data_IF_995686094905
#
_entry.id   IF_995686094905
#
_cell.length_a   1.000
_cell.length_b   1.000
_cell.length_c   1.000
_cell.angle_alpha   90.00
_cell.angle_beta   90.00
_cell.angle_gamma   90.00
#
_symmetry.space_group_name_H-M   'P 1'
#
loop_
_entity.id
_entity.type
_entity.pdbx_description
1 polymer ?
#
# COMPACT_ATOMS: atom_id res chain seq x y z
N UNK A 1 -49.66 2.23 -50.87
CA UNK A 1 -48.51 2.37 -49.80
C UNK A 1 -47.71 2.74 -50.15
N UNK A 2 -47.09 3.94 -49.41
CA UNK A 2 -45.80 4.98 -49.98
C UNK A 2 -44.72 4.13 -50.39
N UNK A 3 -44.44 3.58 -51.49
CA UNK A 3 -42.67 3.10 -51.46
C UNK A 3 -42.12 4.64 -51.68
N UNK A 4 -42.37 5.59 -51.73
CA UNK A 4 -41.54 6.74 -51.46
C UNK A 4 -41.26 7.00 -50.01
N UNK A 5 -41.78 6.35 -49.04
CA UNK A 5 -41.75 6.41 -47.35
C UNK A 5 -40.56 5.24 -47.36
N UNK A 6 -40.63 3.83 -47.44
CA UNK A 6 -39.89 3.07 -47.66
C UNK A 6 -38.48 3.33 -47.93
N UNK A 7 -38.33 3.94 -49.41
CA UNK A 7 -36.92 4.41 -49.66
C UNK A 7 -36.32 5.44 -49.07
N UNK A 8 -37.26 6.43 -48.05
CA UNK A 8 -36.63 7.32 -47.36
C UNK A 8 -35.85 6.41 -45.89
N UNK A 9 -36.46 5.82 -45.55
CA UNK A 9 -36.28 4.85 -44.72
C UNK A 9 -34.75 3.76 -44.88
N UNK A 10 -34.87 3.20 -46.06
CA UNK A 10 -33.50 2.86 -46.87
C UNK A 10 -32.53 3.93 -46.73
N UNK A 11 -32.92 4.70 -46.66
CA UNK A 11 -31.53 5.82 -47.42
C UNK A 11 -31.33 6.35 -46.07
N UNK A 12 -31.94 6.50 -44.79
CA UNK A 12 -31.54 6.91 -43.76
C UNK A 12 -30.95 5.69 -42.95
N UNK A 13 -31.66 4.56 -43.04
CA UNK A 13 -30.59 3.23 -42.69
C UNK A 13 -29.26 3.00 -42.57
N UNK A 14 -29.19 3.63 -44.49
CA UNK A 14 -27.50 3.13 -44.80
C UNK A 14 -26.94 4.39 -45.01
N UNK A 15 -27.36 5.96 -44.32
CA UNK A 15 -26.59 6.97 -44.19
C UNK A 15 -25.81 6.11 -42.69
N UNK A 16 -27.25 6.05 -41.97
CA UNK A 16 -26.55 5.74 -40.01
C UNK A 16 -25.78 4.51 -40.44
N UNK A 17 -26.27 3.30 -41.29
CA UNK A 17 -24.52 2.27 -41.10
C UNK A 17 -23.70 2.72 -41.42
N UNK A 18 -23.56 3.63 -42.76
CA UNK A 18 -22.30 4.36 -43.16
C UNK A 18 -21.21 5.42 -41.88
N UNK A 19 -22.18 6.19 -41.56
CA UNK A 19 -21.54 6.48 -40.34
C UNK A 19 -20.81 5.74 -39.22
N UNK A 20 -21.95 5.13 -38.70
CA UNK A 20 -21.35 4.07 -37.65
C UNK A 20 -19.88 3.17 -38.37
N UNK A 21 -19.90 2.42 -39.24
CA UNK A 21 -18.97 2.22 -39.65
C UNK A 21 -17.73 3.10 -40.11
N UNK A 22 -18.11 4.46 -40.69
CA UNK A 22 -16.24 4.93 -40.55
C UNK A 22 -16.02 5.28 -39.07
N UNK A 23 -16.91 5.41 -38.31
CA UNK A 23 -16.38 5.93 -36.71
C UNK A 23 -15.85 4.51 -36.44
N UNK A 24 -16.17 2.83 -36.88
CA UNK A 24 -15.78 2.40 -36.28
C UNK A 24 -14.44 2.39 -37.08
N UNK A 25 -13.89 2.28 -38.41
CA UNK A 25 -12.76 2.41 -38.85
C UNK A 25 -11.85 3.06 -38.71
N UNK A 26 -12.24 4.88 -38.00
CA UNK A 26 -11.56 5.83 -37.61
C UNK A 26 -11.07 5.57 -35.73
N UNK A 27 -11.87 4.20 -34.91
CA UNK A 27 -11.81 4.14 -33.95
C UNK A 27 -10.73 2.82 -34.13
N UNK A 28 -10.84 1.97 -34.67
CA UNK A 28 -9.94 0.51 -34.78
C UNK A 28 -8.56 0.74 -35.79
N UNK A 29 -8.95 1.23 -36.99
CA UNK A 29 -7.59 1.50 -37.78
C UNK A 29 -6.76 2.54 -37.72
N UNK A 30 -7.78 3.81 -37.12
CA UNK A 30 -7.05 5.13 -37.33
C UNK A 30 -6.27 5.85 -35.96
N UNK A 31 -7.14 5.26 -35.00
CA UNK A 31 -6.83 5.83 -33.54
C UNK A 31 -6.77 4.28 -32.70
N UNK A 32 -6.68 2.70 -33.11
CA UNK A 32 -6.70 1.62 -32.57
C UNK A 32 -5.55 1.49 -31.51
N UNK A 33 -4.32 2.27 -32.06
CA UNK A 33 -2.99 1.82 -31.50
C UNK A 33 -3.14 2.92 -30.20
N UNK A 34 -3.81 3.74 -29.95
CA UNK A 34 -3.74 5.04 -29.13
C UNK A 34 -4.76 4.64 -28.13
N UNK A 35 -5.67 3.71 -28.40
CA UNK A 35 -6.71 2.89 -27.32
C UNK A 35 -6.57 1.53 -26.58
N UNK A 36 -5.48 0.95 -27.61
CA UNK A 36 -4.89 0.09 -27.17
C UNK A 36 -3.71 0.56 -26.46
N UNK A 37 -3.00 1.12 -26.03
CA UNK A 37 -1.89 1.80 -25.20
C UNK A 37 -2.60 2.50 -24.68
N UNK A 38 -3.93 3.13 -24.76
CA UNK A 38 -4.45 3.48 -23.11
C UNK A 38 -5.14 2.53 -22.65
N UNK A 39 -5.40 1.37 -22.91
CA UNK A 39 -6.31 0.04 -22.78
C UNK A 39 -4.67 -0.32 -21.53
N UNK A 40 -4.09 -0.66 -22.27
CA UNK A 40 -3.00 -1.55 -21.30
C UNK A 40 -2.45 -0.45 -20.47
N UNK A 41 -1.95 0.83 -20.62
CA UNK A 41 -1.95 1.58 -19.78
C UNK A 41 -2.78 1.65 -18.54
N UNK A 42 -4.12 1.27 -18.52
CA UNK A 42 -5.13 0.89 -17.87
C UNK A 42 -5.12 -0.71 -17.29
N UNK A 43 -4.40 -1.37 -17.65
CA UNK A 43 -4.29 -2.48 -17.34
C UNK A 43 -3.20 -3.17 -16.73
N UNK A 44 -1.84 -2.50 -16.98
CA UNK A 44 -0.44 -2.98 -16.64
C UNK A 44 -0.41 -1.61 -15.65
N UNK A 45 -0.16 -2.40 -14.54
CA UNK A 45 0.62 -1.26 -12.91
C UNK A 45 1.93 -1.23 -12.98
N UNK A 46 2.53 -0.44 -13.05
CA UNK A 46 4.04 -0.01 -12.99
C UNK A 46 3.86 -0.49 -11.14
N UNK A 47 4.95 -1.34 -11.25
CA UNK A 47 5.82 -1.63 -9.68
C UNK A 47 6.95 -1.16 -9.52
N UNK A 48 7.21 -0.32 -8.67
CA UNK A 48 8.60 -0.02 -8.24
C UNK A 48 9.58 -1.06 -8.00
N UNK A 49 10.51 -2.01 -8.19
CA UNK A 49 11.36 -2.27 -8.35
C UNK A 49 12.62 -1.81 -7.27
N UNK A 50 12.57 -1.83 -6.08
CA UNK A 50 13.46 -0.85 -4.80
C UNK A 50 14.82 -2.06 -5.47
N UNK A 51 15.90 -0.94 -5.93
CA UNK A 51 17.41 -1.67 -5.73
C UNK A 51 17.88 -2.27 -4.61
N UNK A 52 18.84 -2.62 -4.70
CA UNK A 52 19.22 -3.30 -3.67
C UNK A 52 20.39 -1.92 -3.41
N UNK A 53 20.79 -1.60 -2.22
CA UNK A 53 21.62 -0.70 -1.77
C UNK A 53 23.03 -0.82 -1.46
N UNK A 54 24.04 -0.17 -2.08
CA UNK A 54 25.76 -0.83 -2.37
C UNK A 54 25.94 -1.01 -0.85
N UNK A 55 26.55 -2.32 -1.43
CA UNK A 55 27.45 -2.85 -0.26
C UNK A 55 28.81 -2.39 0.80
N UNK A 56 28.69 -2.12 1.69
CA UNK A 56 29.83 -1.74 3.00
C UNK A 56 30.98 -2.88 3.18
N UNK A 57 32.21 -3.16 2.31
CA UNK A 57 33.12 -3.94 2.65
C UNK A 57 34.20 -3.37 3.77
N UNK A 58 35.05 -4.28 4.24
CA UNK A 58 36.31 -3.81 5.20
C UNK A 58 37.06 -4.07 4.10
N UNK A 59 38.64 -3.53 4.46
CA UNK A 59 39.75 -3.51 3.52
C UNK A 59 39.82 -5.11 2.87
N UNK A 60 39.63 -5.97 3.24
CA UNK A 60 39.80 -7.11 2.79
C UNK A 60 38.78 -7.86 2.20
N UNK A 61 37.56 -7.09 1.56
CA UNK A 61 36.60 -7.32 0.91
C UNK A 61 35.35 -8.20 1.08
N UNK A 62 35.23 -7.97 2.93
CA UNK A 62 34.33 -8.88 3.51
C UNK A 62 33.27 -7.66 4.01
N UNK A 63 32.25 -8.46 3.92
CA UNK A 63 30.65 -7.87 4.28
C UNK A 63 30.52 -7.56 5.89
N UNK A 64 30.84 -5.84 5.73
CA UNK A 64 30.02 -5.26 7.27
C UNK A 64 28.90 -4.61 6.91
N UNK A 65 28.32 -4.20 5.92
CA UNK A 65 26.91 -4.44 5.65
C UNK A 65 26.32 -4.86 4.00
N UNK A 66 25.45 -5.72 4.60
CA UNK A 66 24.54 -5.89 3.11
C UNK A 66 23.45 -6.18 3.10
N UNK A 67 23.41 -6.79 1.86
CA UNK A 67 21.74 -6.71 1.53
C UNK A 67 21.05 -8.33 1.62
N UNK A 68 20.00 -8.36 2.10
CA UNK A 68 19.08 -9.98 2.28
C UNK A 68 17.95 -9.61 1.55
N UNK A 69 17.45 -10.90 1.54
CA UNK A 69 15.73 -11.20 0.83
C UNK A 69 14.56 -10.31 2.00
N UNK A 70 14.03 -9.95 1.64
CA UNK A 70 12.83 -9.76 2.52
C UNK A 70 11.69 -9.78 1.91
N UNK A 71 10.32 -10.27 3.15
CA UNK A 71 9.04 -10.37 1.56
C UNK A 71 8.12 -9.44 2.53
N UNK A 72 7.84 -8.77 1.46
CA UNK A 72 6.56 -7.39 2.42
C UNK A 72 5.18 -7.91 1.88
N UNK A 73 4.67 -7.74 2.37
CA UNK A 73 2.65 -8.10 2.25
C UNK A 73 2.20 -6.97 2.21
N UNK A 74 1.75 -6.59 1.08
CA UNK A 74 0.54 -5.41 0.39
C UNK A 74 -0.91 -5.81 0.22
N UNK A 75 -1.43 -5.07 0.70
CA UNK A 75 -2.97 -4.51 0.04
C UNK A 75 -3.43 -3.69 -1.01
N UNK A 76 -3.87 -4.30 -2.26
CA UNK A 76 -3.96 -3.89 -2.98
C UNK A 76 -5.84 -3.30 -2.86
N UNK A 77 -5.61 -2.19 -3.61
CA UNK A 77 -6.93 -1.62 -3.78
C UNK A 77 -7.68 -2.01 -4.78
N UNK A 78 -8.93 -2.29 -4.35
CA UNK A 78 -10.01 -2.79 -5.29
C UNK A 78 -11.51 -2.18 -5.17
N UNK A 79 -12.34 -1.81 -6.54
CA UNK A 79 -13.33 -0.69 -6.38
C UNK A 79 -14.26 -2.13 -6.07
N UNK A 80 -14.22 -2.93 -6.38
CA UNK A 80 -15.95 -4.16 -6.40
C UNK A 80 -15.34 -4.46 -4.46
N UNK A 81 -14.61 -3.93 -4.10
CA UNK A 81 -14.49 -4.22 -2.40
C UNK A 81 -15.10 -3.57 -1.70
N UNK A 82 -16.19 -4.37 -0.80
CA UNK A 82 -16.98 -4.12 0.44
C UNK A 82 -15.82 -3.63 1.69
N UNK A 83 -16.53 -2.54 2.44
CA UNK A 83 -15.63 -2.12 3.39
C UNK A 83 -15.42 -3.16 4.46
N UNK A 84 -16.38 -4.37 4.63
CA UNK A 84 -16.28 -5.62 5.57
C UNK A 84 -15.79 -6.44 5.05
N UNK A 85 -15.22 -6.38 3.43
CA UNK A 85 -14.77 -7.41 3.32
C UNK A 85 -13.06 -7.46 3.05
N UNK A 86 -13.12 -6.13 3.36
CA UNK A 86 -11.44 -5.08 3.39
C UNK A 86 -11.19 -5.33 5.17
N UNK A 87 -12.07 -5.41 5.74
CA UNK A 87 -12.03 -5.76 7.35
C UNK A 87 -11.89 -6.85 7.66
N UNK A 88 -12.10 -8.08 7.38
CA UNK A 88 -12.44 -9.46 6.86
C UNK A 88 -10.31 -9.77 6.26
N UNK A 89 -10.30 -9.39 5.37
CA UNK A 89 -8.43 -9.41 4.89
C UNK A 89 -7.88 -8.94 6.40
N UNK A 90 -7.80 -7.91 6.68
CA UNK A 90 -7.07 -7.23 7.53
C UNK A 90 -6.88 -7.95 9.16
N UNK A 91 -8.59 -8.60 9.18
CA UNK A 91 -8.51 -9.30 10.49
C UNK A 91 -7.21 -10.99 10.30
N UNK A 92 -7.95 -11.21 8.59
CA UNK A 92 -6.98 -12.78 8.60
C UNK A 92 -5.32 -12.35 8.74
N UNK A 93 -5.26 -11.08 8.05
CA UNK A 93 -3.53 -11.22 8.42
C UNK A 93 -3.15 -10.60 9.79
N UNK A 94 -3.97 -10.15 10.26
CA UNK A 94 -3.45 -10.38 11.65
C UNK A 94 -3.49 -11.46 12.63
N UNK A 95 -4.18 -12.47 11.96
CA UNK A 95 -4.38 -14.05 12.61
C UNK A 95 -2.73 -14.46 11.62
N UNK A 96 -2.28 -14.48 10.70
CA UNK A 96 -1.12 -15.39 10.03
C UNK A 96 -0.02 -14.25 10.26
N UNK A 97 0.42 -13.13 10.02
CA UNK A 97 1.69 -12.30 9.88
C UNK A 97 1.83 -11.68 12.02
N UNK A 98 2.24 -12.35 12.57
CA UNK A 98 2.40 -12.43 13.98
C UNK A 98 3.21 -10.85 14.45
N UNK A 99 4.35 -10.55 13.07
CA UNK A 99 5.18 -9.40 13.23
C UNK A 99 4.65 -7.72 13.16
N UNK A 100 3.20 -8.11 12.70
CA UNK A 100 2.49 -6.42 12.97
C UNK A 100 2.85 -5.54 14.66
N UNK A 101 2.35 -6.44 15.17
CA UNK A 101 1.90 -5.76 16.33
C UNK A 101 1.93 -4.39 16.47
N UNK A 102 3.42 -3.88 16.39
CA UNK A 102 4.26 -2.93 17.47
C UNK A 102 3.98 -1.58 16.70
N UNK A 103 3.70 -1.42 15.37
CA UNK A 103 3.62 -0.22 14.44
C UNK A 103 2.28 0.48 14.26
N UNK A 104 1.21 -0.79 14.42
CA UNK A 104 -0.12 -0.36 14.19
C UNK A 104 -0.45 0.08 15.18
N UNK A 105 -0.65 -0.27 15.97
CA UNK A 105 -0.77 0.33 17.77
C UNK A 105 -0.91 1.57 18.08
N UNK A 106 0.41 2.18 17.73
CA UNK A 106 0.56 3.49 17.90
C UNK A 106 -0.13 4.65 16.70
N UNK A 107 -0.98 3.94 15.76
CA UNK A 107 -1.93 4.90 14.88
C UNK A 107 -3.45 5.92 16.02
N UNK A 108 -3.54 4.46 16.72
CA UNK A 108 -4.84 5.12 17.52
C UNK A 108 -4.55 4.92 18.89
N UNK A 109 -3.91 6.09 19.69
CA UNK A 109 -3.66 5.83 21.09
C UNK A 109 -4.52 5.28 22.08
N UNK A 110 -5.13 4.20 21.92
CA UNK A 110 -6.19 3.66 22.26
C UNK A 110 -5.39 2.23 22.67
N UNK A 111 -6.08 1.62 24.10
CA UNK A 111 -5.82 0.60 24.39
C UNK A 111 -7.01 -0.08 24.88
N UNK A 112 -7.38 -1.94 24.83
CA UNK A 112 -8.16 -2.32 25.15
C UNK A 112 -8.20 -2.98 27.26
N UNK A 113 -8.63 -1.98 28.18
CA UNK A 113 -8.42 -2.11 29.57
C UNK A 113 -9.91 -2.95 29.91
N UNK A 114 -10.07 -4.12 30.65
CA UNK A 114 -11.10 -4.64 31.39
C UNK A 114 -12.38 -4.06 30.37
N UNK A 115 -12.27 -4.86 29.17
CA UNK A 115 -13.86 -4.81 28.33
C UNK A 115 -14.00 -3.27 28.12
N UNK A 116 -12.72 -2.31 28.07
CA UNK A 116 -13.07 -0.94 27.69
C UNK A 116 -11.94 -0.14 26.89
N UNK A 117 -12.19 0.91 26.14
CA UNK A 117 -11.33 1.57 25.41
C UNK A 117 -10.54 2.52 26.20
N UNK A 118 -9.41 2.59 26.79
CA UNK A 118 -8.61 3.87 27.33
C UNK A 118 -8.10 4.42 25.87
N UNK A 119 -7.33 5.82 26.30
CA UNK A 119 -6.57 6.32 26.32
C UNK A 119 -5.25 5.96 26.52
N UNK A 120 -4.09 6.01 25.76
CA UNK A 120 -2.87 5.00 26.22
C UNK A 120 -1.70 5.73 26.15
N UNK A 121 -2.01 6.89 25.47
CA UNK A 121 -0.96 8.22 25.39
C UNK A 121 -1.52 9.06 26.80
N UNK A 122 -0.81 10.07 27.18
CA UNK A 122 -0.67 11.46 28.11
C UNK A 122 -1.80 11.82 27.82
N UNK A 123 -2.29 12.78 28.73
CA UNK A 123 -3.41 13.51 28.47
C UNK A 123 -3.37 14.56 27.02
N UNK A 124 -1.94 15.23 27.54
CA UNK A 124 -1.58 16.11 26.54
C UNK A 124 -1.50 15.39 24.73
N UNK A 125 -1.15 13.99 24.37
CA UNK A 125 -0.69 13.54 23.42
C UNK A 125 -1.99 13.21 22.71
N UNK A 126 -2.55 12.40 23.87
CA UNK A 126 -4.16 12.30 23.60
C UNK A 126 -5.10 13.46 23.04
N UNK A 127 -4.69 14.48 23.47
CA UNK A 127 -5.75 15.65 23.25
C UNK A 127 -5.04 16.47 21.68
N UNK A 128 -3.92 15.91 21.26
CA UNK A 128 -2.82 16.31 19.95
C UNK A 128 -3.47 15.72 19.20
N UNK A 129 -3.58 14.39 19.19
CA UNK A 129 -4.26 13.35 18.64
C UNK A 129 -5.55 13.84 17.68
N UNK A 130 -6.28 14.03 19.16
CA UNK A 130 -7.74 14.40 18.81
C UNK A 130 -7.98 15.53 18.06
N UNK A 131 -7.39 16.39 18.61
CA UNK A 131 -7.45 17.66 17.66
C UNK A 131 -7.22 17.78 16.28
N UNK A 132 -5.81 16.85 15.59
CA UNK A 132 -5.41 16.42 14.73
C UNK A 132 -6.69 15.06 13.80
N UNK A 133 -7.30 14.62 14.44
CA UNK A 133 -7.82 13.97 13.84
C UNK A 133 -9.79 14.04 14.21
N UNK A 134 -9.86 15.44 13.67
CA UNK A 134 -11.41 16.01 14.03
C UNK A 134 -12.47 15.23 15.42
N UNK A 135 -11.82 15.08 16.18
CA UNK A 135 -12.08 14.73 17.66
C UNK A 135 -12.41 16.22 18.96
N UNK A 136 -13.27 15.86 19.65
CA UNK A 136 -13.20 17.08 20.76
C UNK A 136 -12.48 16.79 21.66
N UNK A 137 -12.08 17.64 23.09
CA UNK A 137 -10.90 17.21 23.53
C UNK A 137 -12.20 16.22 24.61
N UNK A 138 -13.26 16.54 24.91
CA UNK A 138 -14.00 15.72 25.47
C UNK A 138 -14.33 14.34 25.37
N UNK A 139 -14.06 14.49 24.00
CA UNK A 139 -14.53 12.84 23.68
C UNK A 139 -13.74 11.61 24.05
N UNK A 140 -14.72 10.77 24.46
CA UNK A 140 -13.98 9.53 25.47
C UNK A 140 -13.29 8.72 23.92
N UNK A 141 -12.55 7.28 25.04
CA UNK A 141 -12.12 6.74 23.62
C UNK A 141 -13.00 5.72 23.10
N UNK A 142 -14.33 5.68 23.67
CA UNK A 142 -15.10 4.52 23.34
C UNK A 142 -16.07 5.37 21.98
N UNK A 143 -16.03 6.86 22.31
CA UNK A 143 -16.51 7.16 21.46
C UNK A 143 -16.05 7.98 20.03
N UNK A 144 -14.38 7.93 20.39
CA UNK A 144 -13.60 7.97 19.02
C UNK A 144 -14.13 6.43 18.72
N UNK A 145 -13.72 5.25 19.43
CA UNK A 145 -13.58 4.01 18.42
C UNK A 145 -14.86 3.67 17.72
N UNK A 146 -16.91 4.30 18.66
CA UNK A 146 -17.65 3.85 17.80
C UNK A 146 -17.58 4.62 16.62
N UNK A 147 -16.73 6.05 16.79
CA UNK A 147 -16.78 6.69 15.19
C UNK A 147 -15.96 5.82 14.13
N UNK A 148 -14.99 5.27 14.71
CA UNK A 148 -14.59 4.40 13.61
C UNK A 148 -14.83 3.10 13.37
N UNK A 149 -15.81 2.45 14.05
CA UNK A 149 -16.23 1.38 13.49
C UNK A 149 -17.53 1.78 12.69
N UNK A 150 -18.07 2.88 13.10
CA UNK A 150 -19.22 3.17 11.59
C UNK A 150 -18.45 3.47 10.90
N UNK A 151 -17.72 4.32 10.69
CA UNK A 151 -17.09 4.98 9.72
C UNK A 151 -16.28 3.86 8.63
N UNK A 152 -15.12 2.75 9.10
CA UNK A 152 -14.90 1.55 8.57
C UNK A 152 -15.95 0.75 8.30
N UNK A 153 -17.57 0.67 8.95
CA UNK A 153 -18.26 -0.30 8.77
C UNK A 153 -17.59 -1.93 9.40
N UNK A 154 -17.06 -1.80 11.04
CA UNK A 154 -16.57 -2.74 11.09
C UNK A 154 -17.37 -3.11 12.21
N UNK A 155 -17.72 -4.61 12.51
CA UNK A 155 -18.84 -5.92 12.66
C UNK A 155 -18.24 -6.07 14.16
N UNK A 156 -18.37 -5.08 15.19
CA UNK A 156 -18.06 -4.78 16.40
C UNK A 156 -18.43 -6.45 16.96
N UNK A 157 -19.79 -7.15 16.81
CA UNK A 157 -19.54 -8.93 17.03
C UNK A 157 -19.07 -9.24 16.77
N UNK A 158 -18.73 -9.74 15.60
CA UNK A 158 -18.06 -10.51 14.62
C UNK A 158 -16.44 -10.61 15.30
N UNK A 159 -15.69 -9.56 16.20
CA UNK A 159 -14.56 -9.14 16.18
C UNK A 159 -14.05 -8.92 17.53
N UNK A 160 -13.07 -9.29 18.68
CA UNK A 160 -12.96 -9.04 19.77
C UNK A 160 -12.83 -7.31 19.87
N UNK A 161 -12.48 -6.48 21.04
CA UNK A 161 -12.31 -5.28 20.72
C UNK A 161 -10.81 -4.88 20.98
N UNK A 162 -10.11 -5.87 20.69
CA UNK A 162 -8.35 -5.50 20.36
C UNK A 162 -8.44 -5.73 18.49
N UNK A 163 -9.01 -6.79 18.20
CA UNK A 163 -9.24 -6.97 17.31
C UNK A 163 -10.12 -5.61 15.89
N UNK A 164 -11.08 -5.67 16.73
CA UNK A 164 -11.87 -4.20 16.38
C UNK A 164 -10.74 -3.02 16.17
N UNK A 165 -10.03 -2.28 17.58
CA UNK A 165 -8.99 -1.64 17.39
C UNK A 165 -7.81 -1.87 16.01
N UNK A 166 -7.73 -2.90 15.98
CA UNK A 166 -6.08 -3.38 14.83
C UNK A 166 -6.55 -3.10 13.56
N UNK A 167 -8.41 -3.53 13.21
CA UNK A 167 -8.54 -2.87 11.78
C UNK A 167 -8.85 -1.41 12.04
N UNK A 168 -9.49 -1.08 12.76
CA UNK A 168 -9.42 0.68 13.03
C UNK A 168 -8.07 1.48 12.86
N UNK A 169 -7.10 1.10 13.09
CA UNK A 169 -5.70 1.52 13.37
C UNK A 169 -5.55 1.46 11.93
N UNK A 170 -5.71 0.29 11.16
CA UNK A 170 -4.82 0.21 9.82
C UNK A 170 -6.02 0.97 8.55
N UNK A 171 -6.96 0.90 9.28
CA UNK A 171 -7.81 1.49 8.00
C UNK A 171 -7.51 3.09 8.21
N UNK A 172 -7.51 3.82 9.31
CA UNK A 172 -6.68 4.97 9.50
C UNK A 172 -5.20 5.00 9.07
N UNK A 173 -4.07 4.11 9.10
CA UNK A 173 -3.00 4.20 8.47
C UNK A 173 -3.56 4.08 7.05
N UNK A 174 -4.19 3.21 6.77
CA UNK A 174 -4.23 3.85 5.14
C UNK A 174 -4.66 4.63 4.30
N UNK A 175 -5.44 5.36 5.44
CA UNK A 175 -6.46 6.74 4.69
C UNK A 175 -5.06 7.63 4.98
N UNK A 176 -4.74 7.66 6.09
CA UNK A 176 -3.24 8.68 6.59
C UNK A 176 -1.68 7.96 5.56
N UNK A 177 -1.92 6.92 4.56
CA UNK A 177 -0.64 6.97 3.94
C UNK A 177 -0.98 6.79 2.26
N UNK A 178 -2.11 7.60 1.77
CA UNK A 178 -2.95 7.54 1.04
C UNK A 178 -2.92 6.45 -0.04
N UNK A 179 -3.56 5.48 0.76
CA UNK A 179 -3.83 4.50 0.20
C UNK A 179 -5.04 4.53 -1.31
N UNK A 180 -4.51 3.86 -2.25
CA UNK A 180 -5.50 4.47 -3.24
C UNK A 180 -5.33 3.08 -4.68
N UNK A 181 -6.00 3.13 -5.89
CA UNK A 181 -5.70 2.35 -6.90
C UNK A 181 -4.36 2.03 -7.15
N UNK A 182 -3.84 3.28 -7.25
CA UNK A 182 -2.15 3.64 -7.54
C UNK A 182 -1.25 3.23 -6.60
N UNK A 183 -1.56 3.39 -5.33
CA UNK A 183 -0.93 3.30 -4.02
C UNK A 183 -1.53 1.88 -2.97
N UNK A 184 -0.69 0.88 -3.35
CA UNK A 184 -1.33 -0.18 -2.05
C UNK A 184 -0.30 0.25 -1.04
N UNK A 185 -1.10 -0.74 0.19
CA UNK A 185 -0.71 -0.31 1.28
C UNK A 185 0.06 -1.36 2.33
N UNK A 186 1.67 -0.96 2.50
CA UNK A 186 2.30 -1.87 3.30
C UNK A 186 1.79 -2.03 4.23
N UNK A 187 1.71 -3.55 4.48
CA UNK A 187 0.50 -4.31 5.84
C UNK A 187 1.89 -4.90 6.87
N UNK A 188 2.85 -5.45 5.91
CA UNK A 188 3.99 -5.87 6.90
C UNK A 188 5.02 -5.85 6.19
N UNK A 189 6.34 -6.06 7.01
CA UNK A 189 7.60 -5.73 6.29
C UNK A 189 8.19 -7.09 6.94
N UNK A 190 9.75 -7.66 5.89
CA UNK A 190 9.96 -8.21 6.19
C UNK A 190 9.35 -9.84 7.16
N UNK A 191 8.30 -10.14 6.45
CA UNK A 191 7.56 -11.11 7.17
C UNK A 191 8.49 -12.85 7.00
N UNK A 192 8.53 -13.62 7.74
CA UNK A 192 9.00 -14.68 7.73
C UNK A 192 8.46 -15.62 6.47
N UNK A 193 9.60 -16.43 6.12
CA UNK A 193 8.71 -17.23 4.54
C UNK A 193 8.01 -18.71 5.14
N UNK A 194 7.43 -18.85 6.37
CA UNK A 194 6.91 -19.85 6.65
C UNK A 194 5.06 -19.24 6.59
N UNK A 195 5.29 -17.74 7.39
CA UNK A 195 3.42 -16.60 7.56
C UNK A 195 3.80 -17.00 5.66
N UNK A 196 4.12 -16.21 5.45
CA UNK A 196 4.17 -16.13 3.44
C UNK A 196 3.47 -17.18 2.70
N UNK A 197 4.39 -18.60 3.30
CA UNK A 197 3.83 -20.07 2.55
C UNK A 197 1.68 -20.19 3.05
N UNK A 198 1.69 -19.37 4.13
CA UNK A 198 0.50 -19.76 5.16
C UNK A 198 -0.62 -18.73 4.04
N UNK A 199 -0.11 -17.65 3.52
CA UNK A 199 -0.86 -16.84 2.86
C UNK A 199 -0.92 -16.85 1.40
N UNK A 200 0.00 -17.63 1.22
CA UNK A 200 0.21 -18.28 -0.36
C UNK A 200 -1.14 -19.13 -0.22
N UNK A 201 -0.47 -20.80 0.28
CA UNK A 201 -1.96 -21.70 0.17
C UNK A 201 -3.12 -21.46 0.55
N UNK A 202 -3.34 -20.22 1.26
CA UNK A 202 -4.77 -19.75 1.67
C UNK A 202 -5.50 -18.19 1.04
N UNK A 203 -5.00 -18.52 -0.45
CA UNK A 203 -5.06 -17.32 -1.26
C UNK A 203 -6.61 -16.74 -1.32
N UNK A 204 -7.33 -17.82 -1.15
CA UNK A 204 -9.10 -17.51 -1.36
C UNK A 204 -9.30 -16.45 -0.42
N UNK A 205 -8.21 -16.63 1.36
CA UNK A 205 -9.08 -16.20 1.95
C UNK A 205 -8.05 -14.33 2.46
N UNK A 206 -7.17 -13.84 1.08
CA UNK A 206 -6.56 -13.44 1.23
C UNK A 206 -6.85 -12.27 -0.01
N UNK A 207 -7.67 -12.28 -0.88
CA UNK A 207 -7.36 -11.28 -2.17
C UNK A 207 -7.23 -10.39 -2.12
N UNK A 208 -6.73 -9.70 -3.14
CA UNK A 208 -5.67 -8.82 -3.38
C UNK A 208 -4.67 -8.33 -2.22
N UNK A 209 -3.80 -9.26 -1.92
CA UNK A 209 -3.05 -9.13 -0.86
C UNK A 209 -2.30 -9.64 -2.00
N UNK A 210 -0.93 -8.72 -1.87
CA UNK A 210 0.19 -9.30 -2.62
C UNK A 210 2.07 -9.31 -2.26
N UNK A 211 2.38 -10.25 -2.07
CA UNK A 211 4.25 -10.45 -1.71
C UNK A 211 5.06 -10.22 -2.69
N UNK A 212 5.77 -9.23 -2.51
CA UNK A 212 6.17 -8.60 -3.09
C UNK A 212 7.84 -8.55 -2.33
N UNK A 213 8.74 -9.25 -3.19
CA UNK A 213 10.31 -9.67 -2.95
C UNK A 213 10.99 -8.35 -2.84
N UNK A 214 11.73 -7.92 -2.36
CA UNK A 214 12.56 -6.56 -1.85
C UNK A 214 13.76 -6.96 -1.14
N UNK A 215 14.82 -6.01 -1.06
CA UNK A 215 16.38 -6.03 -0.35
C UNK A 215 15.83 -5.57 0.50
N UNK A 216 16.30 -5.80 2.11
CA UNK A 216 16.46 -5.49 3.06
C UNK A 216 17.95 -5.09 3.52
N UNK A 217 18.11 -3.83 4.19
CA UNK A 217 20.03 -3.99 4.58
C UNK A 217 19.68 -4.94 5.71
N UNK A 218 21.43 -5.41 5.76
CA UNK A 218 21.50 -6.80 6.49
C UNK A 218 22.80 -6.23 7.31
N UNK A 219 22.77 -6.27 8.93
CA UNK A 219 24.04 -6.04 9.32
C UNK A 219 25.04 -7.40 9.74
N UNK A 220 25.55 -8.19 9.27
CA UNK A 220 26.36 -9.30 10.01
C UNK A 220 26.27 -9.52 11.73
N UNK A 221 27.30 -8.49 11.71
CA UNK A 221 27.85 -8.32 12.84
C UNK A 221 26.86 -7.77 14.29
N UNK A 222 25.68 -7.44 13.81
CA UNK A 222 24.27 -6.35 14.95
C UNK A 222 24.95 -5.03 15.24
N UNK A 223 25.38 -5.03 16.53
CA UNK A 223 25.53 -3.59 17.01
C UNK A 223 26.65 -3.29 16.57
N UNK A 224 28.01 -4.12 15.85
CA UNK A 224 29.38 -3.58 15.84
C UNK A 224 29.09 -2.35 14.90
N UNK A 225 29.99 -1.64 15.54
CA UNK A 225 30.37 -0.33 14.64
C UNK A 225 28.79 0.83 14.24
N UNK A 226 27.84 0.12 14.78
CA UNK A 226 26.83 1.09 14.70
C UNK A 226 26.96 2.25 14.33
N UNK A 227 27.29 3.39 15.51
CA UNK A 227 27.28 4.51 15.70
C UNK A 227 28.50 4.99 14.29
N UNK A 228 29.25 4.54 13.75
CA UNK A 228 29.90 4.76 12.63
C UNK A 228 29.45 4.29 11.39
N UNK A 229 28.55 2.86 10.93
CA UNK A 229 27.58 2.48 10.08
C UNK A 229 26.69 3.25 10.18
N UNK A 230 25.94 3.58 11.33
CA UNK A 230 24.15 4.29 11.12
C UNK A 230 23.29 3.02 10.65
N UNK A 231 22.18 3.37 10.57
CA UNK A 231 20.90 2.67 9.75
C UNK A 231 20.08 3.47 8.85
N UNK A 232 19.38 2.39 8.22
CA UNK A 232 19.04 2.87 7.09
C UNK A 232 16.93 2.57 7.80
N UNK A 233 16.19 3.64 7.23
CA UNK A 233 14.80 3.59 8.48
C UNK A 233 13.91 4.69 6.53
N UNK A 234 12.59 4.07 7.27
CA UNK A 234 11.45 5.10 6.17
C UNK A 234 11.59 6.55 6.25
N UNK A 235 11.59 7.09 4.90
CA UNK A 235 11.79 8.25 5.01
C UNK A 235 10.91 9.06 5.65
N UNK A 236 11.15 9.99 6.43
CA UNK A 236 9.78 10.96 6.85
C UNK A 236 8.95 11.81 6.27
N UNK A 237 8.15 12.69 6.58
CA UNK A 237 7.47 13.94 5.93
C UNK A 237 8.34 14.70 5.36
N UNK A 238 9.24 15.20 6.55
CA UNK A 238 10.57 16.24 6.22
C UNK A 238 11.23 16.10 5.46
N UNK A 239 11.77 15.05 5.39
CA UNK A 239 12.88 14.26 4.51
C UNK A 239 12.50 14.22 2.92
N UNK A 240 11.09 13.55 2.93
CA UNK A 240 10.28 13.25 1.51
C UNK A 240 10.65 14.61 0.66
N UNK A 241 9.96 16.03 1.66
CA UNK A 241 9.91 17.21 0.55
C UNK A 241 10.93 17.62 0.22
N UNK A 242 11.85 17.31 1.22
CA UNK A 242 13.68 17.84 0.48
C UNK A 242 14.29 17.11 -0.58
N UNK A 243 13.46 15.66 -0.98
CA UNK A 243 14.06 15.00 -1.43
C UNK A 243 13.28 14.45 -2.78
N UNK A 244 12.27 14.70 -2.85
CA UNK A 244 10.58 14.41 -3.58
C UNK A 244 11.28 14.14 -4.98
N UNK A 245 12.06 15.32 -5.16
CA UNK A 245 12.72 15.71 -6.79
C UNK A 245 14.05 14.97 -7.23
N UNK A 246 14.51 14.37 -6.20
CA UNK A 246 15.24 13.03 -6.26
C UNK A 246 14.81 11.51 -6.37
N UNK A 247 13.27 11.43 -7.16
CA UNK A 247 12.96 10.24 -7.57
C UNK A 247 12.79 9.18 -6.05
N UNK A 248 12.13 10.17 -4.63
CA UNK A 248 11.90 9.13 -3.15
C UNK A 248 10.62 9.40 -3.59
N UNK A 249 10.05 7.98 -2.99
CA UNK A 249 8.63 7.92 -2.79
C UNK A 249 8.27 7.85 -1.10
N UNK A 250 7.00 8.05 -0.77
CA UNK A 250 6.15 8.23 0.71
C UNK A 250 7.05 6.70 1.41
N UNK A 251 7.45 5.47 0.83
CA UNK A 251 7.66 4.18 0.59
C UNK A 251 8.73 4.34 0.94
N UNK A 252 10.11 5.13 0.79
CA UNK A 252 11.63 4.79 0.75
C UNK A 252 12.26 5.16 1.52
N UNK A 253 13.45 3.55 1.76
CA UNK A 253 14.19 3.94 2.59
C UNK A 253 15.27 4.57 2.40
N UNK A 254 15.80 5.36 3.40
CA UNK A 254 16.86 6.56 3.35
C UNK A 254 18.12 5.97 4.70
N UNK A 255 18.90 6.23 4.66
CA UNK A 255 20.32 6.56 5.65
C UNK A 255 19.98 7.62 6.33
N UNK A 256 19.91 7.37 7.83
CA UNK A 256 19.14 7.66 9.13
C UNK A 256 20.23 8.72 9.75
N UNK A 257 21.54 8.34 10.07
CA UNK A 257 23.00 8.32 10.16
C UNK A 257 24.20 7.77 9.94
N UNK A 258 25.41 8.24 9.94
CA UNK A 258 26.49 7.27 10.07
C UNK A 258 26.98 7.39 8.80
N UNK A 259 27.69 6.59 8.39
CA UNK A 259 28.23 6.23 7.06
C UNK A 259 26.86 6.22 5.63
N UNK A 260 26.01 5.37 6.21
CA UNK A 260 24.66 4.94 5.44
C UNK A 260 23.84 6.42 4.77
N UNK A 261 24.10 7.44 5.78
CA UNK A 261 23.54 8.69 5.53
C UNK A 261 24.37 9.32 4.64
N UNK A 262 25.71 9.79 5.31
CA UNK A 262 26.86 10.61 4.54
C UNK A 262 26.99 10.10 2.58
N UNK A 263 27.09 8.70 2.74
CA UNK A 263 27.00 8.41 1.28
C UNK A 263 25.91 8.11 0.70
N UNK A 264 24.68 7.85 1.17
CA UNK A 264 23.57 8.04 0.67
C UNK A 264 23.37 8.18 -0.86
N UNK A 265 23.34 9.42 -1.57
CA UNK A 265 24.29 9.15 -2.98
C UNK A 265 24.59 8.45 -3.66
N UNK A 266 25.50 7.73 -3.15
CA UNK A 266 26.24 6.48 -3.51
C UNK A 266 26.25 4.92 -3.10
N UNK A 267 25.06 4.70 -2.12
CA UNK A 267 24.47 3.78 -1.56
C UNK A 267 23.40 3.61 -1.91
N UNK A 268 22.78 4.43 -2.15
CA UNK A 268 21.17 4.67 -2.91
C UNK A 268 21.16 3.84 -4.86
N UNK A 269 20.48 3.01 -5.00
CA UNK A 269 20.85 2.25 -6.09
C UNK A 269 19.32 2.69 -6.75
N UNK A 270 19.31 2.59 -8.10
CA UNK A 270 17.95 3.41 -8.99
C UNK A 270 17.08 2.25 -8.55
N UNK A 271 16.20 2.16 -8.84
CA UNK A 271 15.02 1.92 -8.60
C UNK A 271 14.79 1.25 -10.21
N UNK A 272 14.31 0.11 -10.36
CA UNK A 272 13.90 -0.02 -11.63
C UNK A 272 12.27 -0.09 -11.43
N UNK A 273 11.87 -0.32 -13.01
CA UNK A 273 10.39 -0.25 -12.79
C UNK A 273 9.74 -1.76 -13.51
N UNK A 274 8.87 -2.23 -13.15
CA UNK A 274 8.21 -3.57 -13.46
C UNK A 274 6.80 -3.10 -13.66
N UNK A 275 6.37 -4.23 -15.13
CA UNK A 275 4.58 -4.18 -14.96
C UNK A 275 4.26 -5.42 -14.85
N UNK A 276 3.30 -5.04 -13.96
CA UNK A 276 2.54 -6.32 -13.59
C UNK A 276 1.11 -5.89 -14.49
N UNK A 277 0.61 -6.87 -15.38
CA UNK A 277 -0.81 -7.58 -15.80
C UNK A 277 -1.39 -8.05 -14.94
N UNK A 278 -2.75 -6.90 -14.93
CA UNK A 278 -3.89 -7.73 -14.20
C UNK A 278 -4.41 -9.20 -13.97
N UNK A 279 -4.02 -9.80 -15.27
CA UNK A 279 -4.34 -10.87 -15.51
C UNK A 279 -3.53 -12.26 -14.86
N UNK A 280 -2.13 -11.68 -14.58
CA UNK A 280 -1.54 -12.71 -13.74
C UNK A 280 -1.27 -12.94 -12.95
N UNK A 281 -2.26 -12.27 -11.69
CA UNK A 281 -2.81 -11.91 -10.17
C UNK A 281 -3.95 -13.27 -10.31
N UNK A 282 -3.48 -14.36 -10.62
CA UNK A 282 -4.76 -15.57 -10.31
C UNK A 282 -4.12 -16.07 -9.61
#
# INVERSE_FOLDING_TARGET
MNRRRYMIFYILFTLAAVMIGARLVNLQLVNGNYYREKSDSRTVRSIELIAPRGEILDRNGRDIVSNRTAYNVYILSNRQRTPEQLNKIIYNLFKTVKSVDSSISSVIPVEVKKDSYVFSADKAEAFKWKKNNGFKKSDSAQKVMDTYIQRYKINADKYSMKNVLRIAATRLNMVNRGFSMVSPYLFAEDVPIEEISVIKEQAESFPNVSIVTQPMRNYPYGSLGAHVLGRVGMISAQEYEKNSDNGYTINSHIGKDGIERYLEDYLRGENGSGSVDRKSVV
#
